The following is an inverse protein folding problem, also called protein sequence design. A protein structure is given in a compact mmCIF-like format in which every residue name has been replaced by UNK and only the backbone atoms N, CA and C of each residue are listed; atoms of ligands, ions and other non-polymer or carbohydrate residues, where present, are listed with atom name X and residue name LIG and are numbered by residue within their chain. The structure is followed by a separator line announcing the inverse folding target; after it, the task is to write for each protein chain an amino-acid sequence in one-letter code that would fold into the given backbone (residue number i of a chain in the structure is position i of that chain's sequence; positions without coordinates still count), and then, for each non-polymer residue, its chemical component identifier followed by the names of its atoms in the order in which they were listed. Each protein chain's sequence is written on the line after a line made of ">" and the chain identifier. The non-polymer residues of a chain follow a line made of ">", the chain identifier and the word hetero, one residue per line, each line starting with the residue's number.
data_IF_411911091323
#
_entry.id   IF_411911091323
#
_cell.length_a   1.000
_cell.length_b   1.000
_cell.length_c   1.000
_cell.angle_alpha   90.00
_cell.angle_beta   90.00
_cell.angle_gamma   90.00
#
_symmetry.space_group_name_H-M   'P 1'
#
loop_
_entity.id
_entity.type
_entity.pdbx_description
1 polymer ?
#
# COMPACT_ATOMS: atom_id res chain seq x y z
N UNK A 1 -18.79 -37.29 -60.81
CA UNK A 1 -18.96 -35.89 -59.90
C UNK A 1 -18.27 -35.95 -59.23
N UNK A 2 -17.16 -35.03 -59.24
CA UNK A 2 -15.83 -35.01 -58.57
C UNK A 2 -16.12 -34.00 -57.40
N UNK A 3 -16.00 -34.70 -55.93
CA UNK A 3 -15.53 -33.41 -54.69
C UNK A 3 -14.50 -32.77 -54.91
N UNK A 4 -14.42 -31.43 -55.51
CA UNK A 4 -13.34 -30.45 -55.20
C UNK A 4 -13.59 -30.34 -53.85
N UNK A 5 -12.51 -30.68 -53.05
CA UNK A 5 -12.60 -30.57 -51.91
C UNK A 5 -11.19 -29.39 -52.07
N UNK A 6 -12.41 -28.35 -51.06
CA UNK A 6 -11.53 -27.04 -51.25
C UNK A 6 -10.48 -26.94 -50.22
N UNK A 7 -9.32 -27.07 -50.79
CA UNK A 7 -7.78 -26.54 -50.27
C UNK A 7 -8.05 -25.43 -49.52
N UNK A 8 -8.56 -25.16 -48.52
CA UNK A 8 -8.36 -23.84 -47.46
C UNK A 8 -6.99 -23.04 -47.87
N UNK A 9 -6.51 -22.01 -48.27
CA UNK A 9 -5.73 -21.48 -48.78
C UNK A 9 -4.59 -21.74 -47.12
N UNK A 10 -3.16 -22.05 -46.64
CA UNK A 10 -3.02 -22.26 -45.55
C UNK A 10 -2.54 -20.87 -44.65
N UNK A 11 -2.35 -19.93 -45.84
CA UNK A 11 -1.69 -18.44 -45.32
C UNK A 11 -3.56 -17.68 -44.31
N UNK A 12 -4.54 -17.75 -45.19
CA UNK A 12 -5.57 -17.46 -44.93
C UNK A 12 -6.55 -17.94 -43.21
N UNK A 13 -5.93 -19.58 -43.28
CA UNK A 13 -6.29 -20.62 -42.28
C UNK A 13 -5.24 -20.07 -40.83
N UNK A 14 -4.19 -19.58 -40.97
CA UNK A 14 -3.34 -18.94 -40.27
C UNK A 14 -3.74 -17.66 -39.70
N UNK A 15 -3.83 -16.61 -40.60
CA UNK A 15 -4.36 -15.16 -40.28
C UNK A 15 -6.09 -15.42 -39.47
N UNK A 16 -6.80 -16.29 -40.10
CA UNK A 16 -8.00 -16.25 -39.07
C UNK A 16 -7.76 -16.62 -37.62
N UNK A 17 -7.12 -17.60 -37.68
CA UNK A 17 -6.74 -18.33 -36.12
C UNK A 17 -5.66 -17.11 -35.45
N UNK A 18 -5.00 -16.66 -35.97
CA UNK A 18 -4.12 -15.35 -35.56
C UNK A 18 -5.28 -14.69 -34.81
N UNK A 19 -6.37 -13.67 -35.89
CA UNK A 19 -7.61 -13.10 -35.66
C UNK A 19 -8.04 -13.61 -34.49
N UNK A 20 -8.32 -14.87 -34.35
CA UNK A 20 -9.67 -15.28 -33.35
C UNK A 20 -8.49 -15.33 -31.98
N UNK A 21 -7.32 -15.76 -31.86
CA UNK A 21 -7.25 -15.67 -30.80
C UNK A 21 -6.14 -14.03 -29.90
N UNK A 22 -5.79 -13.46 -30.81
CA UNK A 22 -6.35 -11.46 -30.50
C UNK A 22 -7.29 -11.40 -30.32
N UNK A 23 -7.96 -11.55 -30.84
CA UNK A 23 -9.76 -11.34 -30.28
C UNK A 23 -10.36 -11.60 -29.24
N UNK A 24 -10.07 -13.11 -28.76
CA UNK A 24 -10.63 -13.55 -27.35
C UNK A 24 -9.83 -12.80 -26.68
N UNK A 25 -8.17 -12.80 -26.98
CA UNK A 25 -7.38 -12.00 -25.32
C UNK A 25 -7.57 -10.72 -25.25
N UNK A 26 -8.32 -10.21 -26.57
CA UNK A 26 -8.74 -8.20 -26.48
C UNK A 26 -9.53 -8.61 -25.55
N UNK A 27 -10.92 -9.20 -25.85
CA UNK A 27 -11.90 -9.60 -25.38
C UNK A 27 -11.75 -9.99 -23.58
N UNK A 28 -11.23 -10.88 -23.48
CA UNK A 28 -10.57 -11.44 -21.83
C UNK A 28 -10.36 -10.09 -21.30
N UNK A 29 -9.30 -8.93 -21.97
CA UNK A 29 -8.81 -8.26 -21.12
C UNK A 29 -9.44 -6.53 -20.82
N UNK A 30 -10.55 -7.01 -21.98
CA UNK A 30 -11.60 -5.63 -21.86
C UNK A 30 -12.72 -5.77 -20.46
N UNK A 31 -13.18 -7.65 -20.88
CA UNK A 31 -13.71 -7.61 -19.62
C UNK A 31 -13.25 -7.52 -18.13
N UNK A 32 -12.02 -8.27 -17.89
CA UNK A 32 -11.31 -7.49 -16.44
C UNK A 32 -10.87 -6.11 -16.79
N UNK A 33 -10.83 -5.59 -17.39
CA UNK A 33 -10.53 -4.04 -17.28
C UNK A 33 -12.63 -3.36 -16.77
N UNK A 34 -13.43 -3.65 -17.46
CA UNK A 34 -15.01 -3.43 -17.40
C UNK A 34 -14.95 -3.87 -15.55
N UNK A 35 -14.41 -4.67 -15.27
CA UNK A 35 -14.82 -5.54 -13.48
C UNK A 35 -14.20 -4.87 -12.93
N UNK A 36 -12.84 -4.36 -13.32
CA UNK A 36 -11.88 -3.60 -12.12
C UNK A 36 -12.04 -2.28 -12.63
N UNK A 37 -12.16 -2.11 -13.40
CA UNK A 37 -11.97 -0.01 -13.51
C UNK A 37 -10.24 0.09 -13.48
N UNK A 38 -9.52 -1.01 -13.75
CA UNK A 38 -8.02 -0.71 -13.89
C UNK A 38 -7.58 -1.20 -14.90
N UNK A 39 -6.25 -0.58 -15.04
CA UNK A 39 -5.24 -1.06 -16.37
C UNK A 39 -3.87 -0.75 -15.61
N UNK A 40 -3.09 -1.74 -15.10
CA UNK A 40 -3.58 -3.16 -15.69
C UNK A 40 -4.55 -3.93 -15.05
N UNK A 41 -5.34 -4.32 -15.09
CA UNK A 41 -6.10 -4.98 -14.65
C UNK A 41 -5.75 -6.30 -13.51
N UNK A 42 -4.73 -6.38 -13.38
CA UNK A 42 -3.83 -7.57 -12.46
C UNK A 42 -2.39 -7.07 -12.17
N UNK A 43 -2.05 -7.74 -11.44
CA UNK A 43 -0.55 -7.22 -10.77
C UNK A 43 -0.24 -8.88 -10.19
N UNK A 44 1.26 -9.34 -10.63
CA UNK A 44 1.82 -9.71 -10.06
C UNK A 44 2.60 -9.91 -8.63
N UNK A 45 2.34 -10.59 -7.59
CA UNK A 45 3.11 -10.50 -6.36
C UNK A 45 4.45 -11.09 -6.46
N UNK A 46 5.31 -10.52 -6.20
CA UNK A 46 6.56 -10.64 -6.35
C UNK A 46 7.10 -11.38 -5.16
N UNK A 47 6.82 -10.86 -3.91
CA UNK A 47 7.54 -11.25 -2.42
C UNK A 47 6.30 -12.09 -1.62
N UNK A 48 6.57 -12.67 -0.61
CA UNK A 48 6.10 -13.07 0.47
C UNK A 48 5.89 -12.02 1.98
N UNK A 49 5.68 -10.76 1.44
CA UNK A 49 4.97 -9.83 2.38
C UNK A 49 3.76 -9.72 3.00
N UNK A 50 2.78 -10.17 2.40
CA UNK A 50 1.27 -10.52 2.60
C UNK A 50 1.03 -12.14 2.80
N UNK A 51 1.94 -12.92 2.82
CA UNK A 51 2.05 -14.73 3.25
C UNK A 51 1.35 -14.25 4.96
N UNK A 52 0.22 -15.20 5.14
CA UNK A 52 -0.05 -15.25 6.45
C UNK A 52 -0.06 -17.23 7.38
N UNK A 53 0.46 -18.03 6.31
CA UNK A 53 1.01 -19.01 6.37
C UNK A 53 2.15 -19.55 5.55
N UNK A 54 3.32 -19.94 5.98
CA UNK A 54 4.29 -21.08 5.31
C UNK A 54 3.95 -21.79 4.31
N UNK A 55 2.80 -22.40 3.84
CA UNK A 55 2.60 -23.42 3.18
C UNK A 55 1.74 -23.01 1.74
N UNK A 56 1.18 -21.50 1.73
CA UNK A 56 0.55 -20.27 1.28
C UNK A 56 -0.98 -21.20 1.72
N UNK A 57 -2.22 -19.98 1.82
CA UNK A 57 -3.61 -20.67 1.56
C UNK A 57 -4.38 -19.76 0.55
N UNK A 58 -5.18 -20.21 0.33
CA UNK A 58 -6.59 -19.61 -0.31
C UNK A 58 -7.02 -18.42 0.43
N UNK A 59 -7.35 -17.29 0.02
CA UNK A 59 -7.62 -15.98 0.70
C UNK A 59 -6.36 -15.68 1.26
N UNK A 60 -5.29 -15.60 1.13
CA UNK A 60 -4.06 -14.98 1.43
C UNK A 60 -3.02 -14.66 0.12
N UNK A 61 -2.39 -13.63 0.10
CA UNK A 61 -2.11 -12.97 -1.18
C UNK A 61 -0.35 -13.82 -0.93
N UNK A 62 -0.36 -14.92 -1.93
CA UNK A 62 1.29 -15.66 -2.01
C UNK A 62 2.19 -14.96 -2.93
N UNK A 63 3.62 -15.09 -2.73
CA UNK A 63 4.35 -15.01 -4.15
C UNK A 63 3.80 -15.80 -4.71
N UNK A 64 4.22 -14.81 -6.43
CA UNK A 64 3.75 -15.61 -7.39
C UNK A 64 2.03 -15.84 -8.16
N UNK A 65 1.06 -15.31 -7.12
CA UNK A 65 -0.45 -15.20 -7.55
C UNK A 65 -0.25 -14.21 -8.45
N UNK A 66 -1.61 -14.16 -9.25
CA UNK A 66 -2.40 -12.86 -9.72
C UNK A 66 -3.39 -11.99 -8.77
N UNK A 67 -3.46 -11.13 -8.57
CA UNK A 67 -4.32 -10.49 -7.91
C UNK A 67 -4.51 -9.24 -8.85
N UNK A 68 -5.78 -9.38 -8.54
CA UNK A 68 -6.95 -7.87 -9.84
C UNK A 68 -6.99 -6.74 -8.67
N UNK A 69 -6.44 -6.08 -9.16
CA UNK A 69 -6.53 -4.44 -9.49
C UNK A 69 -7.69 -3.83 -9.46
N UNK A 70 -8.86 -3.01 -8.33
CA UNK A 70 -9.68 -2.46 -8.36
C UNK A 70 -9.66 -1.39 -8.10
N UNK A 71 -10.10 -0.28 -9.54
CA UNK A 71 -9.78 1.21 -9.14
C UNK A 71 -10.72 1.77 -8.39
N UNK A 72 -10.65 2.32 -6.99
CA UNK A 72 -11.49 2.76 -6.03
C UNK A 72 -10.93 4.18 -5.30
N UNK A 73 -11.99 4.98 -5.02
CA UNK A 73 -11.37 6.18 -5.03
C UNK A 73 -10.62 6.21 -3.53
N UNK A 74 -9.67 6.99 -3.09
CA UNK A 74 -8.95 6.96 -2.07
C UNK A 74 -10.12 6.87 -0.38
N UNK A 75 -10.53 8.04 -0.59
CA UNK A 75 -11.60 8.51 0.65
C UNK A 75 -12.26 7.05 0.62
N UNK A 76 -12.79 5.42 -0.22
CA UNK A 76 -13.75 4.39 -0.20
C UNK A 76 -12.75 3.25 0.21
N UNK A 77 -11.11 3.42 0.77
CA UNK A 77 -10.33 2.46 1.45
C UNK A 77 -10.45 2.59 2.70
N UNK A 78 -10.90 1.25 3.23
CA UNK A 78 -11.17 0.72 4.27
C UNK A 78 -10.26 0.08 5.02
N UNK A 79 -9.61 1.14 6.22
CA UNK A 79 -8.20 0.75 7.17
C UNK A 79 -8.57 -0.09 7.87
N UNK A 80 -7.65 -0.92 8.34
CA UNK A 80 -7.31 -2.01 9.87
C UNK A 80 -8.32 -1.35 10.62
N UNK A 81 -7.85 -0.31 11.27
CA UNK A 81 -8.66 0.56 12.42
C UNK A 81 -9.91 0.78 12.26
N UNK A 82 -10.53 1.10 11.32
CA UNK A 82 -11.71 1.23 10.81
C UNK A 82 -12.50 0.27 10.88
N UNK A 83 -12.06 -1.38 10.29
CA UNK A 83 -12.75 -2.02 10.65
C UNK A 83 -12.75 -3.13 11.39
N UNK A 84 -12.06 -2.47 12.74
CA UNK A 84 -11.93 -3.19 13.75
C UNK A 84 -12.30 -2.17 15.04
N UNK A 85 -12.68 -1.19 14.36
CA UNK A 85 -13.74 -0.05 15.51
C UNK A 85 -15.29 -0.63 15.53
N UNK A 86 -15.68 -0.81 16.53
CA UNK A 86 -16.96 -1.28 16.84
C UNK A 86 -18.42 -0.16 16.75
N UNK A 87 -18.00 1.05 16.73
CA UNK A 87 -18.72 2.31 16.50
C UNK A 87 -18.29 2.86 14.54
N UNK A 88 -17.53 2.28 14.28
CA UNK A 88 -17.33 2.40 12.69
C UNK A 88 -18.64 1.37 11.94
N UNK A 89 -18.95 1.99 10.92
CA UNK A 89 -19.94 1.59 10.14
C UNK A 89 -19.01 0.68 8.79
N UNK A 90 -17.56 0.52 8.94
CA UNK A 90 -16.90 -0.71 8.36
C UNK A 90 -16.33 -1.99 9.26
N UNK A 91 -17.02 -1.71 10.50
CA UNK A 91 -17.12 -2.50 11.40
C UNK A 91 -16.97 -4.14 10.60
N UNK A 92 -15.89 -5.30 10.83
CA UNK A 92 -16.22 -6.62 10.40
C UNK A 92 -15.54 -6.61 9.08
N UNK A 93 -15.63 -5.44 8.30
CA UNK A 93 -14.85 -5.82 7.14
C UNK A 93 -13.54 -6.48 6.90
N UNK A 94 -13.15 -7.38 5.89
CA UNK A 94 -12.35 -8.24 5.90
C UNK A 94 -11.77 -8.16 4.28
N UNK A 95 -10.49 -8.21 4.13
CA UNK A 95 -10.22 -8.78 2.89
C UNK A 95 -9.00 -9.72 2.94
N UNK A 96 -8.66 -10.45 2.24
CA UNK A 96 -7.14 -11.11 2.28
C UNK A 96 -7.20 -11.47 4.03
N UNK A 97 -8.00 -12.68 4.45
CA UNK A 97 -7.84 -12.88 6.15
C UNK A 97 -7.45 -12.29 6.87
N UNK A 98 -7.29 -10.90 7.08
CA UNK A 98 -7.58 -10.17 8.06
C UNK A 98 -8.38 -8.63 8.04
N UNK A 99 -8.95 -7.75 8.64
CA UNK A 99 -9.51 -6.63 8.67
C UNK A 99 -8.85 -5.59 7.67
N UNK A 100 -9.62 -4.93 7.12
CA UNK A 100 -9.36 -3.73 5.87
C UNK A 100 -8.87 -3.73 4.67
N UNK A 101 -8.62 -3.34 3.75
CA UNK A 101 -8.65 -3.16 2.55
C UNK A 101 -6.78 -3.28 2.53
N UNK A 102 -6.40 -4.00 1.45
CA UNK A 102 -5.42 -4.13 0.46
C UNK A 102 -5.10 -3.42 -0.21
N UNK A 103 -4.06 -2.62 -0.36
CA UNK A 103 -3.99 -1.41 -1.17
C UNK A 103 -2.50 -2.08 -2.17
N UNK A 104 -3.06 -1.56 -3.41
CA UNK A 104 -1.70 -0.89 -4.59
C UNK A 104 -1.12 0.30 -4.71
N UNK A 105 -0.32 0.86 -4.24
CA UNK A 105 1.11 1.94 -4.05
C UNK A 105 2.09 2.48 -5.03
N UNK A 106 2.50 3.69 -5.25
CA UNK A 106 3.73 4.01 -5.79
C UNK A 106 4.16 4.42 -4.63
N UNK A 107 5.69 4.00 -4.62
CA UNK A 107 6.55 4.58 -3.24
C UNK A 107 6.73 5.90 -3.10
N UNK A 108 6.27 6.79 -2.75
CA UNK A 108 6.60 8.30 -2.77
C UNK A 108 6.02 8.92 -4.11
N UNK A 109 4.75 8.13 -4.69
CA UNK A 109 4.58 8.65 -5.77
C UNK A 109 5.85 8.04 -7.21
N UNK A 110 7.10 7.45 -6.82
CA UNK A 110 8.00 7.35 -7.83
C UNK A 110 7.64 6.34 -8.50
N UNK A 111 8.10 6.49 -10.24
CA UNK A 111 7.68 5.13 -10.81
C UNK A 111 8.53 3.88 -10.53
N UNK A 112 8.26 2.86 -10.90
CA UNK A 112 9.07 1.46 -10.37
C UNK A 112 8.00 0.44 -9.92
N UNK A 113 8.83 -0.67 -9.26
CA UNK A 113 7.48 -1.82 -8.91
C UNK A 113 6.51 -1.12 -7.56
N UNK A 114 5.70 -1.51 -7.94
CA UNK A 114 4.60 -0.75 -6.70
C UNK A 114 4.29 -1.92 -5.54
N UNK A 115 3.92 -1.46 -4.46
CA UNK A 115 3.91 -2.08 -2.96
C UNK A 115 2.61 -2.85 -3.43
N UNK A 116 2.37 -3.64 -2.60
CA UNK A 116 1.02 -4.12 -2.28
C UNK A 116 1.04 -4.75 -0.53
N UNK A 117 0.18 -3.82 0.09
CA UNK A 117 0.12 -3.95 1.33
C UNK A 117 -0.95 -3.69 1.85
N UNK A 118 -1.67 -3.76 3.42
CA UNK A 118 -2.75 -3.89 3.63
C UNK A 118 -2.60 -2.13 4.58
N UNK A 119 -3.49 -1.60 4.61
CA UNK A 119 -4.62 -0.09 4.89
C UNK A 119 -4.62 -0.02 6.35
N UNK A 120 -3.46 0.26 7.36
CA UNK A 120 -3.44 0.24 8.70
C UNK A 120 -4.57 1.06 9.50
N UNK A 121 -4.05 2.37 8.97
CA UNK A 121 -4.80 3.27 9.39
C UNK A 121 -4.87 4.58 8.80
N UNK A 122 -5.48 6.15 8.48
CA UNK A 122 -5.65 6.99 7.80
C UNK A 122 -4.86 7.73 9.40
N UNK A 123 -3.82 9.00 8.71
CA UNK A 123 -3.57 10.00 9.51
C UNK A 123 -4.30 11.20 8.73
N UNK A 124 -5.18 12.32 9.54
CA UNK A 124 -5.64 13.28 9.00
C UNK A 124 -5.12 14.93 9.69
N UNK A 125 -4.45 15.61 9.07
CA UNK A 125 -3.82 16.91 9.99
C UNK A 125 -5.58 17.57 10.19
N UNK A 126 -5.66 17.98 11.45
CA UNK A 126 -7.00 17.99 12.67
C UNK A 126 -6.93 19.83 12.22
N UNK A 127 -6.15 20.09 12.65
CA UNK A 127 -5.77 21.68 12.61
C UNK A 127 -4.06 21.90 11.81
N UNK A 128 -3.74 22.69 11.49
CA UNK A 128 -2.97 23.71 11.38
C UNK A 128 -3.45 25.55 11.61
N UNK A 129 -2.10 25.62 13.03
CA UNK A 129 -2.19 27.08 13.22
C UNK A 129 -1.20 27.97 12.63
N UNK A 130 -2.07 29.33 12.03
CA UNK A 130 -0.64 29.94 11.34
C UNK A 130 -0.07 30.69 12.36
N UNK A 131 1.00 30.95 11.59
CA UNK A 131 2.34 31.73 11.99
C UNK A 131 1.54 33.40 12.78
N UNK A 132 1.88 33.49 14.13
CA UNK A 132 1.69 34.78 14.55
C UNK A 132 2.39 36.10 13.47
N UNK A 133 0.92 36.94 13.41
CA UNK A 133 1.53 38.12 12.26
C UNK A 133 2.33 38.89 12.16
N UNK A 134 3.19 39.01 13.57
CA UNK A 134 4.36 39.69 14.18
C UNK A 134 5.60 39.17 13.87
N UNK A 135 5.28 37.72 13.40
CA UNK A 135 6.96 37.36 12.52
C UNK A 135 6.87 37.33 11.52
N UNK A 136 7.92 37.87 11.12
CA UNK A 136 8.26 38.07 9.73
C UNK A 136 8.16 36.93 9.01
N UNK A 137 7.29 36.35 8.24
CA UNK A 137 7.52 35.42 7.33
C UNK A 137 8.45 35.20 6.50
N UNK A 138 9.75 34.15 6.86
CA UNK A 138 10.45 33.71 6.21
C UNK A 138 10.11 32.16 5.08
N UNK A 139 10.32 32.78 3.93
CA UNK A 139 9.47 31.22 3.10
C UNK A 139 9.81 30.21 3.77
N UNK A 140 10.74 30.05 4.78
CA UNK A 140 11.01 28.40 5.54
C UNK A 140 9.62 28.33 6.59
N UNK A 141 9.54 29.12 6.91
CA UNK A 141 7.74 28.83 8.11
C UNK A 141 6.53 28.78 7.22
N UNK A 142 6.52 28.99 5.90
CA UNK A 142 5.52 28.83 5.05
C UNK A 142 5.87 27.15 4.54
N UNK A 143 6.79 26.97 4.34
CA UNK A 143 7.34 25.26 3.50
C UNK A 143 7.21 24.33 5.02
N UNK A 144 7.30 24.77 6.12
CA UNK A 144 7.41 23.84 7.33
C UNK A 144 5.82 23.37 7.74
N UNK A 145 5.35 24.48 7.73
CA UNK A 145 3.63 24.67 7.98
C UNK A 145 2.72 23.67 7.73
N UNK A 146 2.53 23.51 6.23
CA UNK A 146 1.46 22.92 5.35
C UNK A 146 1.67 21.70 5.27
N UNK A 147 3.06 20.25 5.43
CA UNK A 147 3.58 19.87 5.00
C UNK A 147 4.03 18.59 6.31
N UNK A 148 3.54 19.11 7.41
CA UNK A 148 2.92 17.76 8.33
C UNK A 148 4.85 18.24 9.48
N UNK A 149 5.20 18.87 9.60
CA UNK A 149 6.22 19.39 10.97
C UNK A 149 5.22 20.14 11.68
N UNK A 150 5.80 19.29 13.35
CA UNK A 150 5.16 20.13 14.40
C UNK A 150 6.53 20.78 14.26
N UNK A 151 6.23 22.36 14.12
CA UNK A 151 6.79 23.24 13.99
C UNK A 151 6.64 23.69 16.06
N UNK A 152 7.96 24.21 16.38
CA UNK A 152 8.66 24.07 17.72
C UNK A 152 7.21 25.53 18.28
N UNK A 153 6.05 24.84 18.83
CA UNK A 153 5.20 25.95 19.21
C UNK A 153 5.57 26.82 20.63
N UNK A 154 7.31 27.09 20.90
CA UNK A 154 7.73 27.14 21.95
C UNK A 154 8.78 28.62 21.25
N UNK A 155 8.72 28.71 19.89
CA UNK A 155 9.96 29.46 18.76
C UNK A 155 9.85 30.84 19.75
N UNK A 156 10.52 30.86 20.65
CA UNK A 156 10.78 32.34 21.06
C UNK A 156 11.60 33.27 20.21
N UNK A 157 11.74 34.41 19.43
CA UNK A 157 12.65 35.23 18.95
C UNK A 157 12.99 35.87 20.34
N UNK A 158 13.85 36.31 20.48
CA UNK A 158 14.28 37.47 21.73
C UNK A 158 13.66 38.90 22.12
N UNK A 159 12.72 38.67 21.74
CA UNK A 159 11.30 39.54 21.93
C UNK A 159 9.87 39.02 22.49
N UNK A 160 10.08 37.19 23.15
CA UNK A 160 8.91 36.60 22.87
C UNK A 160 7.74 36.57 22.26
N UNK A 161 8.04 37.00 20.89
CA UNK A 161 7.11 36.83 19.60
C UNK A 161 7.13 35.53 19.29
N UNK A 162 5.50 34.09 19.69
CA UNK A 162 5.57 33.37 19.32
C UNK A 162 5.47 33.04 17.68
N UNK A 163 5.90 32.10 16.68
CA UNK A 163 5.73 31.79 15.72
C UNK A 163 5.42 30.19 15.78
N UNK A 164 4.43 30.14 15.10
CA UNK A 164 3.76 29.17 15.52
C UNK A 164 3.19 28.11 14.32
N UNK A 165 3.09 26.96 13.69
CA UNK A 165 2.24 26.68 13.10
C UNK A 165 2.35 25.26 14.04
N UNK A 166 1.31 25.16 14.63
CA UNK A 166 1.19 23.76 15.59
C UNK A 166 -0.12 22.89 14.58
N UNK A 167 0.78 22.01 14.10
CA UNK A 167 -0.11 20.62 13.53
C UNK A 167 -0.56 19.53 14.58
N UNK A 168 -2.24 19.52 14.49
CA UNK A 168 -2.94 18.23 14.92
C UNK A 168 -2.99 17.14 14.33
N UNK A 169 -3.18 15.90 14.22
CA UNK A 169 -3.42 14.61 13.99
C UNK A 169 -5.01 14.45 14.18
N UNK A 170 -5.68 13.53 13.58
CA UNK A 170 -6.66 12.63 13.82
C UNK A 170 -6.48 11.42 13.22
N UNK A 171 -6.83 10.48 13.90
CA UNK A 171 -6.37 8.93 13.43
C UNK A 171 -7.87 8.30 13.20
N UNK A 172 -8.70 8.47 12.20
CA UNK A 172 -9.50 7.91 12.04
C UNK A 172 -9.91 6.46 12.09
N UNK A 173 -11.21 5.58 13.02
CA UNK A 173 -11.64 4.83 13.37
C UNK A 173 -10.58 4.40 15.00
N UNK A 174 -10.64 5.64 15.54
CA UNK A 174 -9.47 5.16 16.75
C UNK A 174 -10.00 6.33 17.67
N UNK A 175 -9.69 6.39 18.92
CA UNK A 175 -10.04 7.88 19.91
C UNK A 175 -9.33 8.75 19.59
N UNK A 176 -7.55 8.47 18.93
CA UNK A 176 -6.60 9.82 18.75
C UNK A 176 -7.03 11.07 18.42
N UNK A 177 -7.03 11.87 19.10
CA UNK A 177 -7.45 13.31 18.50
C UNK A 177 -7.01 14.10 18.43
N UNK A 178 -6.44 15.36 18.06
CA UNK A 178 -5.85 16.38 18.50
C UNK A 178 -4.88 16.36 18.63
N UNK A 179 -3.82 15.51 18.40
CA UNK A 179 -2.28 14.40 18.92
C UNK A 179 -1.31 15.42 17.57
N UNK A 180 -0.63 15.97 18.48
CA UNK A 180 0.57 16.27 17.52
C UNK A 180 1.89 15.30 17.35
N UNK A 181 1.53 14.06 17.71
CA UNK A 181 2.15 12.73 17.33
C UNK A 181 1.53 11.77 17.34
N UNK A 182 1.34 10.67 16.32
CA UNK A 182 0.47 9.72 16.50
C UNK A 182 0.88 8.35 17.14
N UNK A 183 -0.01 7.71 18.17
CA UNK A 183 0.36 6.86 19.17
C UNK A 183 -1.02 6.06 19.25
N UNK A 184 -1.15 5.01 18.39
CA UNK A 184 -2.05 3.57 18.80
C UNK A 184 -1.20 2.56 18.97
N UNK A 185 -1.86 1.65 19.77
CA UNK A 185 -2.04 0.42 20.02
C UNK A 185 -2.67 -0.51 19.47
N UNK A 186 -2.47 -1.80 18.22
CA UNK A 186 -3.68 -2.78 18.13
C UNK A 186 -3.66 -3.93 19.19
N UNK A 187 -3.93 -3.58 20.46
CA UNK A 187 -3.90 -4.87 21.35
C UNK A 187 -5.11 -5.27 21.43
N UNK A 188 -6.41 -5.12 20.98
CA UNK A 188 -7.50 -4.73 21.24
C UNK A 188 -8.60 -3.48 21.90
N UNK A 189 -7.41 -2.91 22.63
CA UNK A 189 -8.15 -2.06 23.26
C UNK A 189 -8.91 -0.51 23.32
N UNK A 190 -8.12 -0.08 21.71
CA UNK A 190 -8.49 1.22 21.19
C UNK A 190 -8.98 0.76 19.72
N UNK A 191 -8.56 0.09 18.62
CA UNK A 191 -8.54 -0.07 17.33
C UNK A 191 -8.52 -1.32 17.18
N UNK A 192 -8.84 -2.33 18.21
CA UNK A 192 -8.42 -3.85 17.51
C UNK A 192 -7.23 -4.27 17.84
N UNK A 193 -6.92 -5.70 17.67
CA UNK A 193 -6.12 -6.46 18.12
C UNK A 193 -5.41 -7.18 16.43
N UNK A 194 -3.99 -6.41 15.98
CA UNK A 194 -3.19 -6.94 14.83
C UNK A 194 -1.70 -8.10 15.55
N UNK A 195 -2.31 -8.93 14.82
CA UNK A 195 -1.47 -9.93 15.19
C UNK A 195 -0.34 -10.05 14.67
N UNK A 196 0.89 -9.64 15.15
CA UNK A 196 2.07 -9.81 14.27
C UNK A 196 2.62 -11.34 13.83
N UNK A 197 1.88 -12.34 14.33
CA UNK A 197 2.42 -13.65 14.73
C UNK A 197 2.32 -14.26 13.48
N UNK A 198 3.46 -13.99 12.32
CA UNK A 198 3.69 -14.59 10.91
C UNK A 198 4.88 -15.26 10.74
N UNK A 199 5.10 -16.49 9.49
CA UNK A 199 6.10 -16.92 9.52
C UNK A 199 7.45 -15.92 9.56
N UNK A 200 7.40 -14.36 9.24
CA UNK A 200 8.54 -13.99 8.95
C UNK A 200 9.06 -13.34 10.34
N UNK A 201 8.57 -13.27 11.01
CA UNK A 201 8.40 -12.83 12.72
C UNK A 201 8.97 -14.18 13.64
N UNK A 202 9.18 -15.69 12.83
CA UNK A 202 9.14 -16.63 13.62
C UNK A 202 8.30 -17.22 14.47
N UNK A 203 6.87 -16.53 14.31
CA UNK A 203 5.84 -17.11 14.93
C UNK A 203 5.60 -15.97 16.30
N UNK A 204 6.63 -15.61 16.50
CA UNK A 204 6.41 -15.02 17.81
C UNK A 204 4.90 -13.98 18.08
N UNK A 205 4.63 -14.18 19.39
CA UNK A 205 3.60 -13.55 19.40
C UNK A 205 3.79 -12.18 19.88
N UNK A 206 3.02 -10.97 19.05
CA UNK A 206 3.77 -9.64 19.64
C UNK A 206 2.11 -8.81 18.91
N UNK A 207 2.06 -7.89 18.78
CA UNK A 207 0.90 -6.47 18.38
C UNK A 207 2.03 -5.32 18.05
N UNK A 208 1.07 -4.65 17.08
CA UNK A 208 1.42 -3.71 16.21
C UNK A 208 1.24 -2.38 17.27
N UNK A 209 2.35 -1.55 17.16
CA UNK A 209 2.34 -0.63 18.22
C UNK A 209 2.73 0.46 17.17
N UNK A 210 2.21 1.72 16.68
CA UNK A 210 2.79 3.12 16.27
C UNK A 210 3.41 3.99 17.35
N UNK A 211 4.74 4.26 17.75
CA UNK A 211 5.03 4.92 18.87
C UNK A 211 5.31 6.40 18.35
N UNK A 212 4.85 7.28 18.90
CA UNK A 212 4.99 9.01 18.87
C UNK A 212 5.43 9.12 17.29
N UNK A 213 4.89 8.99 16.66
CA UNK A 213 5.67 9.30 15.15
C UNK A 213 4.67 10.20 14.14
N UNK A 214 5.80 11.24 14.31
CA UNK A 214 5.13 12.52 13.04
C UNK A 214 5.01 11.92 11.93
N UNK A 215 3.93 12.16 11.38
CA UNK A 215 3.41 12.16 10.00
C UNK A 215 3.86 13.34 8.85
N UNK A 216 4.61 12.91 8.12
CA UNK A 216 4.95 14.55 7.23
C UNK A 216 4.06 14.86 5.87
N UNK A 217 2.72 14.43 6.62
CA UNK A 217 1.37 14.43 5.51
C UNK A 217 0.37 13.72 5.68
N UNK A 218 -0.67 14.07 5.42
CA UNK A 218 -1.98 13.35 5.88
C UNK A 218 -1.92 12.66 4.45
N UNK A 219 -2.17 10.56 4.71
CA UNK A 219 -2.55 10.03 4.05
C UNK A 219 -2.18 8.55 5.34
N UNK A 220 -2.65 7.37 4.41
CA UNK A 220 -2.52 5.91 4.86
C UNK A 220 -1.23 5.48 4.95
N UNK A 221 -1.13 4.70 5.98
CA UNK A 221 -0.37 3.80 6.89
C UNK A 221 -0.14 2.49 6.35
N UNK A 222 0.16 1.95 5.97
CA UNK A 222 0.57 0.29 5.49
C UNK A 222 1.25 -0.79 5.98
N UNK A 223 1.15 -1.88 5.90
CA UNK A 223 1.94 -3.16 6.32
C UNK A 223 1.65 -3.90 5.48
N UNK A 224 2.63 -5.13 5.19
CA UNK A 224 2.76 -6.15 4.53
C UNK A 224 2.59 -7.30 5.85
N UNK A 225 1.71 -8.17 5.60
CA UNK A 225 1.07 -8.99 7.18
C UNK A 225 2.01 -10.46 7.25
N UNK A 226 3.06 -10.17 6.53
CA UNK A 226 4.40 -10.68 6.78
C UNK A 226 5.33 -10.14 7.48
N UNK A 227 5.46 -8.72 7.00
CA UNK A 227 6.70 -8.00 7.80
C UNK A 227 6.79 -7.90 9.18
N UNK A 228 7.69 -7.24 9.37
CA UNK A 228 8.18 -7.13 10.99
C UNK A 228 7.10 -6.31 11.26
N UNK A 229 6.55 -6.59 12.56
CA UNK A 229 5.86 -5.66 13.17
C UNK A 229 5.68 -3.84 13.30
N UNK A 230 5.78 -3.67 12.25
CA UNK A 230 5.85 -2.18 12.04
C UNK A 230 5.31 -1.93 10.72
N UNK A 231 4.86 -0.43 10.33
CA UNK A 231 4.43 0.23 9.29
C UNK A 231 5.31 0.74 8.21
N UNK A 232 5.73 0.82 7.14
CA UNK A 232 6.02 1.02 6.03
C UNK A 232 6.88 2.23 6.23
N UNK A 233 6.44 3.24 6.84
CA UNK A 233 6.49 4.32 7.00
C UNK A 233 7.34 4.85 7.85
N UNK A 234 8.40 3.67 8.54
CA UNK A 234 9.57 3.60 9.11
C UNK A 234 8.86 4.05 10.77
N UNK A 235 7.80 4.26 11.36
CA UNK A 235 7.64 4.60 12.21
C UNK A 235 7.72 3.50 13.47
N UNK A 236 8.49 3.70 14.25
CA UNK A 236 9.31 2.74 15.43
C UNK A 236 8.25 1.79 15.82
N UNK A 237 8.47 0.30 15.61
CA UNK A 237 7.82 -0.48 16.06
C UNK A 237 8.63 -0.70 17.51
N UNK A 238 7.94 -2.01 18.73
CA UNK A 238 8.76 -2.50 19.87
C UNK A 238 10.17 -3.01 19.18
N UNK A 239 10.48 -3.68 17.76
CA UNK A 239 11.79 -4.12 17.32
C UNK A 239 12.57 -3.27 16.48
N UNK A 240 12.17 -1.93 16.28
CA UNK A 240 12.96 -0.76 15.44
C UNK A 240 12.42 -1.23 14.26
N UNK A 241 11.97 -0.26 13.49
CA UNK A 241 11.58 -0.39 12.19
C UNK A 241 12.68 -0.27 11.57
N UNK A 242 12.82 -0.91 9.74
CA UNK A 242 13.16 -0.63 8.61
C UNK A 242 12.80 0.26 8.02
N UNK A 243 11.14 0.38 7.72
CA UNK A 243 10.59 0.78 6.79
C UNK A 243 10.68 0.26 5.54
N UNK A 244 10.24 0.90 4.63
CA UNK A 244 9.90 1.09 3.12
C UNK A 244 11.19 1.88 2.40
N UNK A 245 11.88 1.76 1.29
CA UNK A 245 12.64 2.65 0.98
C UNK A 245 12.06 2.73 -0.39
N UNK A 246 12.23 4.21 -0.77
CA UNK A 246 12.45 4.66 -2.22
C UNK A 246 13.62 5.26 -2.85
N UNK A 247 13.66 5.47 -4.01
CA UNK A 247 14.61 6.60 -4.30
C UNK A 247 15.27 7.83 -3.01
N UNK A 248 14.02 8.67 -3.33
CA UNK A 248 13.83 9.93 -1.71
C UNK A 248 14.07 9.55 -1.11
N UNK A 249 14.17 7.84 0.03
CA UNK A 249 14.12 7.95 0.97
C UNK A 249 12.76 7.13 1.82
N UNK A 250 12.41 7.19 3.01
CA UNK A 250 11.19 6.21 3.20
C UNK A 250 10.16 6.74 3.29
N UNK A 251 9.35 5.78 2.76
CA UNK A 251 7.83 5.99 2.01
C UNK A 251 6.97 6.96 2.87
N UNK A 252 6.61 8.36 2.96
CA UNK A 252 5.40 8.78 3.66
C UNK A 252 4.14 7.90 3.82
N UNK A 253 3.37 8.74 4.55
CA UNK A 253 1.53 8.60 4.68
C UNK A 253 1.26 8.02 2.87
N UNK A 254 0.51 7.29 2.50
CA UNK A 254 0.32 7.05 0.98
C UNK A 254 -0.82 7.92 0.71
N UNK A 255 -0.84 9.19 0.01
CA UNK A 255 -1.55 10.22 -0.69
C UNK A 255 -2.48 9.46 -1.66
N UNK A 256 -3.63 9.98 -1.57
CA UNK A 256 -4.51 9.66 -3.54
C UNK A 256 -3.85 9.45 -4.17
N UNK A 257 -3.01 10.39 -4.89
CA UNK A 257 -2.07 10.18 -6.01
C UNK A 257 -1.04 9.37 -6.09
N UNK A 258 -0.88 8.09 -5.07
CA UNK A 258 0.05 7.32 -5.22
C UNK A 258 -0.53 6.02 -5.30
N UNK A 259 -1.89 5.63 -4.78
CA UNK A 259 -2.89 4.61 -4.71
C UNK A 259 -2.99 4.12 -6.32
N UNK A 260 -2.86 3.15 -6.36
CA UNK A 260 -2.79 2.57 -7.67
C UNK A 260 -4.17 2.00 -7.74
N UNK A 261 -4.88 1.36 -6.85
CA UNK A 261 -5.96 0.79 -6.49
C UNK A 261 -6.09 -0.41 -5.00
N UNK A 262 -7.01 -1.24 -5.00
CA UNK A 262 -7.06 -1.64 -3.97
C UNK A 262 -7.18 -3.34 -4.93
N UNK A 263 -6.83 -4.12 -3.93
CA UNK A 263 -6.50 -6.00 -3.71
C UNK A 263 -7.96 -6.66 -4.30
N UNK A 264 -8.41 -6.86 -5.06
CA UNK A 264 -9.77 -7.88 -5.61
C UNK A 264 -9.46 -9.22 -4.92
N UNK A 265 -10.05 -9.72 -5.55
CA UNK A 265 -9.29 -11.49 -6.19
C UNK A 265 -8.61 -11.98 -6.19
N UNK A 266 -7.86 -13.01 -5.81
CA UNK A 266 -6.39 -13.65 -6.30
C UNK A 266 -6.88 -14.97 -7.12
N UNK A 267 -5.44 -15.05 -8.22
CA UNK A 267 -5.95 -16.05 -9.11
C UNK A 267 -4.34 -16.91 -8.64
N UNK A 268 -4.41 -17.50 -7.70
CA UNK A 268 -3.45 -18.70 -7.07
C UNK A 268 -2.55 -19.00 -8.02
N UNK A 269 -0.84 -19.05 -8.24
CA UNK A 269 0.08 -19.65 -8.36
C UNK A 269 0.31 -18.84 -10.14
N UNK A 270 -0.75 -18.39 -10.65
CA UNK A 270 -0.86 -17.81 -12.26
C UNK A 270 0.47 -17.01 -12.81
N UNK A 271 1.04 -16.47 -11.45
CA UNK A 271 1.58 -14.78 -12.30
C UNK A 271 3.37 -15.72 -11.90
N UNK A 272 3.33 -17.27 -11.06
CA UNK A 272 4.55 -17.94 -11.65
C UNK A 272 5.15 -18.51 -13.02
N UNK A 273 3.86 -18.21 -13.70
CA UNK A 273 4.17 -18.40 -15.62
C UNK A 273 5.17 -17.63 -15.71
N UNK A 274 6.46 -16.57 -15.12
CA UNK A 274 6.89 -15.86 -15.84
C UNK A 274 7.39 -16.50 -17.32
N UNK A 275 7.97 -16.07 -18.22
CA UNK A 275 8.56 -16.70 -19.13
C UNK A 275 9.93 -16.76 -18.75
N UNK A 276 10.18 -17.69 -19.06
CA UNK A 276 11.78 -18.11 -18.53
C UNK A 276 12.95 -17.34 -19.01
N UNK A 277 12.75 -16.36 -20.12
CA UNK A 277 13.45 -15.76 -20.51
C UNK A 277 14.79 -14.69 -19.60
N UNK A 278 14.00 -14.17 -18.69
CA UNK A 278 14.66 -13.60 -17.17
C UNK A 278 15.48 -14.33 -16.94
N UNK A 279 15.84 -15.30 -16.55
CA UNK A 279 16.90 -16.15 -15.94
C UNK A 279 18.06 -16.42 -16.13
N UNK A 280 18.12 -15.78 -17.24
CA UNK A 280 19.54 -16.79 -18.28
C UNK A 280 20.86 -15.44 -18.55
N UNK A 281 19.71 -14.21 -18.20
CA UNK A 281 20.82 -13.07 -18.75
C UNK A 281 21.56 -12.49 -17.92
N UNK A 282 21.53 -12.75 -16.42
CA UNK A 282 22.67 -12.46 -15.17
C UNK A 282 23.59 -13.68 -15.14
N UNK A 283 24.70 -13.84 -15.79
CA UNK A 283 25.94 -14.93 -15.69
C UNK A 283 26.40 -14.16 -14.25
N UNK A 284 26.93 -14.68 -13.08
CA UNK A 284 27.47 -13.87 -12.23
C UNK A 284 28.80 -14.21 -12.57
N UNK A 285 29.43 -12.70 -12.97
CA UNK A 285 30.80 -13.01 -13.37
C UNK A 285 31.46 -12.52 -11.57
N UNK A 286 31.63 -13.24 -11.19
CA UNK A 286 32.77 -12.97 -10.04
C UNK A 286 34.02 -14.17 -10.62
N UNK A 287 35.04 -13.89 -10.84
CA UNK A 287 36.17 -14.03 -10.40
C UNK A 287 36.66 -14.27 -8.88
N UNK A 288 36.72 -15.90 -8.60
CA UNK A 288 37.45 -16.12 -7.47
C UNK A 288 39.00 -15.49 -7.76
N UNK A 289 39.38 -15.01 -6.35
CA UNK A 289 40.87 -15.09 -6.28
C UNK A 289 40.63 -14.72 -4.58
#
# INVERSE_FOLDING_TARGET
>A
MGDQERQSDPLKLLVRELLLAVGMIGLLILGLYAHTGSMPPLVVVESSSMIHDSNGEVGSIDAGDLVLVHNRDYDSVVTFAEATDENNPHFGYAQHGLEGDVIIYKKNGEDGTPIIHRAIMEVVPNQISTPDRNVPMNATDAERCPNGGTYDSEWKDGNGTKGVCVLTWDVPGTSVQDSETVSVSFDGDQAGYYDCKRPAHANVESHLVVWEWQPRHAGLLTLGDNNKCSVDQGSQAVNGSSGVHSASGTVGPIRSSWLIGVGGGEIPWLGTVKPVSYTHLTLPTTPYV
#
